data_IF_474632047624
#
_entry.id   IF_474632047624
#
_cell.length_a   1.000
_cell.length_b   1.000
_cell.length_c   1.000
_cell.angle_alpha   90.00
_cell.angle_beta   90.00
_cell.angle_gamma   90.00
#
_symmetry.space_group_name_H-M   'P 1'
#
loop_
_entity.id
_entity.type
_entity.pdbx_description
1 polymer ?
2 non-polymer ?
#
# COMPACT_ATOMS: atom_id res chain seq x y z
N UNK A 11 6.05 18.71 -17.91
CA UNK A 11 4.96 19.24 -17.06
C UNK A 11 4.88 20.76 -17.03
N UNK A 12 5.65 21.39 -16.15
CA UNK A 12 5.65 22.85 -16.05
C UNK A 12 6.85 23.39 -15.28
N UNK A 13 7.84 22.52 -15.06
CA UNK A 13 9.05 22.88 -14.33
C UNK A 13 9.58 24.28 -14.59
N UNK A 14 9.26 24.82 -15.76
CA UNK A 14 9.70 26.15 -16.13
C UNK A 14 9.34 27.16 -15.03
N UNK A 15 8.18 26.94 -14.40
CA UNK A 15 7.67 27.80 -13.35
C UNK A 15 8.49 27.78 -12.06
N UNK A 16 8.83 26.58 -11.59
CA UNK A 16 9.62 26.47 -10.36
C UNK A 16 11.08 26.87 -10.51
N UNK A 17 11.74 26.36 -11.54
CA UNK A 17 13.15 26.65 -11.77
C UNK A 17 13.35 28.10 -12.20
N UNK A 18 12.30 28.71 -12.73
CA UNK A 18 12.41 30.09 -13.17
C UNK A 18 11.59 31.06 -12.33
N UNK A 19 11.12 30.57 -11.18
CA UNK A 19 10.35 31.41 -10.28
C UNK A 19 11.23 32.60 -9.95
N UNK A 20 11.11 33.67 -10.74
CA UNK A 20 11.91 34.87 -10.52
C UNK A 20 11.57 35.41 -9.14
N UNK A 21 10.28 35.37 -8.81
CA UNK A 21 9.81 35.87 -7.53
C UNK A 21 9.76 34.76 -6.50
N UNK A 22 10.77 34.70 -5.64
CA UNK A 22 10.81 33.66 -4.60
C UNK A 22 9.58 33.85 -3.69
N UNK A 23 9.11 32.74 -3.12
CA UNK A 23 7.95 32.81 -2.23
C UNK A 23 8.38 33.03 -0.77
N UNK A 24 7.40 33.31 0.08
CA UNK A 24 7.65 33.54 1.49
C UNK A 24 6.84 32.63 2.44
N UNK A 25 6.80 31.30 2.13
CA UNK A 25 6.06 30.38 2.98
C UNK A 25 6.98 29.73 4.00
N UNK A 26 6.42 29.40 5.16
CA UNK A 26 7.20 28.76 6.21
C UNK A 26 6.73 27.34 6.48
N UNK A 27 6.30 26.65 5.42
CA UNK A 27 5.89 25.26 5.54
C UNK A 27 7.24 24.53 5.64
N UNK A 28 7.48 23.88 6.77
CA UNK A 28 8.75 23.22 6.99
C UNK A 28 8.89 21.86 6.34
N UNK A 29 9.83 21.75 5.42
CA UNK A 29 10.12 20.47 4.78
C UNK A 29 11.65 20.46 4.62
N UNK A 30 12.37 20.04 5.68
CA UNK A 30 13.83 19.98 5.68
C UNK A 30 14.42 18.62 5.31
N UNK A 31 15.61 18.65 4.73
CA UNK A 31 16.35 17.46 4.32
C UNK A 31 17.74 17.56 4.90
N UNK A 32 18.13 16.54 5.66
CA UNK A 32 19.46 16.52 6.27
C UNK A 32 20.20 15.38 5.62
N UNK A 33 21.51 15.29 5.85
CA UNK A 33 22.29 14.21 5.28
C UNK A 33 22.59 13.23 6.39
N UNK A 34 23.10 12.06 6.03
CA UNK A 34 23.44 11.04 7.00
C UNK A 34 24.40 10.04 6.39
N UNK A 35 24.59 8.91 7.07
CA UNK A 35 25.49 7.88 6.58
C UNK A 35 24.89 7.26 5.34
N UNK A 36 23.58 7.01 5.39
CA UNK A 36 22.85 6.44 4.27
C UNK A 36 22.56 7.52 3.24
N UNK A 37 22.92 8.75 3.57
CA UNK A 37 22.70 9.85 2.65
C UNK A 37 21.51 10.69 3.05
N UNK A 38 21.06 11.59 2.18
CA UNK A 38 19.92 12.43 2.51
C UNK A 38 18.72 11.63 3.00
N UNK A 39 17.93 12.25 3.88
CA UNK A 39 16.76 11.60 4.45
C UNK A 39 15.89 12.73 5.00
N UNK A 40 14.62 12.45 5.22
CA UNK A 40 13.73 13.46 5.78
C UNK A 40 14.07 13.51 7.25
N UNK A 41 13.47 14.47 7.96
CA UNK A 41 13.68 14.56 9.40
C UNK A 41 12.50 13.85 10.03
N UNK A 42 12.75 12.65 10.58
CA UNK A 42 11.67 11.90 11.20
C UNK A 42 11.38 12.44 12.60
N UNK A 43 10.12 12.71 12.91
CA UNK A 43 9.82 13.22 14.25
C UNK A 43 10.21 12.23 15.35
N UNK A 44 10.45 12.77 16.54
CA UNK A 44 10.81 11.97 17.71
C UNK A 44 9.53 11.44 18.38
N UNK A 45 8.45 12.22 18.30
CA UNK A 45 7.17 11.83 18.87
C UNK A 45 6.28 11.24 17.76
N UNK A 46 6.54 9.97 17.46
CA UNK A 46 5.80 9.23 16.42
C UNK A 46 4.32 9.09 16.77
N UNK A 47 3.47 8.89 15.76
CA UNK A 47 2.04 8.74 15.98
C UNK A 47 1.34 8.00 14.86
N UNK A 48 0.40 7.13 15.24
CA UNK A 48 -0.36 6.36 14.27
C UNK A 48 -1.82 6.78 14.38
N UNK A 49 -2.70 6.00 13.79
CA UNK A 49 -4.12 6.29 13.78
C UNK A 49 -4.94 5.04 13.49
N UNK A 50 -6.06 4.90 14.20
CA UNK A 50 -6.95 3.75 14.06
C UNK A 50 -8.16 4.12 13.21
N UNK A 51 -8.72 3.14 12.52
CA UNK A 51 -9.90 3.31 11.67
C UNK A 51 -10.81 2.10 11.82
N UNK A 52 -11.96 2.27 12.44
CA UNK A 52 -12.88 1.14 12.64
C UNK A 52 -14.29 1.58 12.97
N UNK A 53 -15.08 0.65 13.48
CA UNK A 53 -16.46 0.92 13.84
C UNK A 53 -17.29 1.52 12.72
N UNK A 54 -17.50 0.74 11.65
CA UNK A 54 -18.29 1.21 10.51
C UNK A 54 -19.66 1.75 10.95
N UNK A 55 -19.71 3.07 11.08
CA UNK A 55 -20.92 3.78 11.49
C UNK A 55 -21.87 3.87 10.29
N UNK A 56 -22.96 4.61 10.48
CA UNK A 56 -23.94 4.81 9.43
C UNK A 56 -24.50 6.22 9.57
N UNK A 57 -24.23 7.05 8.57
CA UNK A 57 -24.70 8.43 8.58
C UNK A 57 -25.87 8.60 7.64
N UNK A 58 -26.47 9.78 7.63
CA UNK A 58 -27.61 10.00 6.75
C UNK A 58 -27.68 11.40 6.16
N UNK A 59 -28.10 11.45 4.90
CA UNK A 59 -28.28 12.70 4.17
C UNK A 59 -29.56 12.59 3.31
N UNK A 60 -30.70 12.83 3.94
CA UNK A 60 -32.07 12.81 3.36
C UNK A 60 -32.53 12.18 2.02
N UNK A 61 -31.87 11.15 1.47
CA UNK A 61 -32.36 10.62 0.18
C UNK A 61 -33.26 9.38 0.25
N UNK A 62 -33.56 8.95 1.48
CA UNK A 62 -34.42 7.78 1.65
C UNK A 62 -33.63 6.52 2.00
N UNK A 63 -33.40 5.67 1.00
CA UNK A 63 -32.65 4.42 1.20
C UNK A 63 -31.30 4.58 0.49
N UNK A 64 -30.51 5.55 0.95
CA UNK A 64 -29.19 5.86 0.37
C UNK A 64 -28.19 6.35 1.40
N UNK A 65 -28.09 5.66 2.53
CA UNK A 65 -27.17 6.06 3.59
C UNK A 65 -25.75 5.52 3.42
N UNK A 66 -24.82 6.43 3.12
CA UNK A 66 -23.42 6.10 2.94
C UNK A 66 -22.77 5.65 4.25
N UNK A 67 -21.81 4.73 4.14
CA UNK A 67 -21.10 4.22 5.31
C UNK A 67 -20.09 5.28 5.77
N UNK A 68 -19.87 5.35 7.07
CA UNK A 68 -18.93 6.31 7.64
C UNK A 68 -17.95 5.59 8.58
N UNK A 69 -16.67 5.92 8.49
CA UNK A 69 -15.68 5.25 9.34
C UNK A 69 -15.24 6.19 10.43
N UNK A 70 -14.56 5.65 11.44
CA UNK A 70 -14.10 6.48 12.54
C UNK A 70 -12.60 6.50 12.67
N UNK A 71 -12.02 7.68 12.57
CA UNK A 71 -10.57 7.81 12.68
C UNK A 71 -10.16 8.32 14.05
N UNK A 72 -9.56 7.44 14.84
CA UNK A 72 -9.13 7.80 16.18
C UNK A 72 -7.62 8.00 16.23
N UNK A 73 -7.14 9.25 16.20
CA UNK A 73 -5.68 9.44 16.26
C UNK A 73 -5.19 8.94 17.59
N UNK A 74 -3.88 8.79 17.72
CA UNK A 74 -3.30 8.31 18.95
C UNK A 74 -2.67 9.50 19.65
N UNK A 75 -2.28 10.47 18.85
CA UNK A 75 -1.64 11.64 19.39
C UNK A 75 -2.55 12.42 20.36
N UNK A 76 -3.88 12.30 20.25
CA UNK A 76 -4.76 13.07 21.15
C UNK A 76 -6.07 12.38 21.56
N UNK A 77 -6.32 11.16 21.10
CA UNK A 77 -7.52 10.43 21.50
C UNK A 77 -8.86 11.02 21.08
N UNK A 78 -8.84 12.17 20.42
CA UNK A 78 -10.07 12.81 19.98
C UNK A 78 -10.47 12.22 18.65
N UNK A 79 -11.61 11.53 18.64
CA UNK A 79 -12.10 10.86 17.45
C UNK A 79 -12.80 11.73 16.41
N UNK A 80 -12.94 11.17 15.21
CA UNK A 80 -13.56 11.86 14.09
C UNK A 80 -14.20 10.84 13.14
N UNK A 81 -15.14 11.28 12.30
CA UNK A 81 -15.80 10.39 11.34
C UNK A 81 -15.48 10.81 9.92
N UNK A 82 -15.54 9.87 8.98
CA UNK A 82 -15.26 10.14 7.57
C UNK A 82 -15.83 9.06 6.69
N UNK A 83 -16.59 9.47 5.68
CA UNK A 83 -17.17 8.52 4.72
C UNK A 83 -16.06 8.26 3.69
N UNK A 84 -16.16 7.18 2.92
CA UNK A 84 -15.11 6.89 1.94
C UNK A 84 -14.80 8.06 1.02
N UNK A 85 -15.85 8.70 0.54
CA UNK A 85 -15.74 9.84 -0.35
C UNK A 85 -14.78 10.93 0.13
N UNK A 86 -14.61 11.03 1.45
CA UNK A 86 -13.73 12.01 2.07
C UNK A 86 -12.27 11.60 1.98
N UNK A 87 -12.05 10.30 2.00
CA UNK A 87 -10.71 9.78 1.89
C UNK A 87 -10.23 10.01 0.46
N UNK A 88 -11.13 9.78 -0.49
CA UNK A 88 -10.84 10.00 -1.90
C UNK A 88 -10.44 11.47 -2.06
N UNK A 89 -11.19 12.33 -1.37
CA UNK A 89 -10.93 13.76 -1.40
C UNK A 89 -9.54 14.00 -0.85
N UNK A 90 -9.26 13.39 0.30
CA UNK A 90 -7.96 13.51 0.94
C UNK A 90 -6.86 13.04 0.00
N UNK A 91 -7.12 11.92 -0.67
CA UNK A 91 -6.20 11.34 -1.61
C UNK A 91 -5.81 12.32 -2.72
N UNK A 92 -6.80 12.83 -3.43
CA UNK A 92 -6.55 13.78 -4.51
C UNK A 92 -5.72 14.96 -4.03
N UNK A 93 -6.01 15.46 -2.84
CA UNK A 93 -5.28 16.59 -2.33
C UNK A 93 -3.82 16.23 -2.17
N UNK A 94 -3.55 15.15 -1.44
CA UNK A 94 -2.17 14.68 -1.23
C UNK A 94 -1.43 14.41 -2.54
N UNK A 95 -2.16 13.87 -3.51
CA UNK A 95 -1.61 13.58 -4.81
C UNK A 95 -1.26 14.89 -5.50
N UNK A 96 -2.19 15.82 -5.51
CA UNK A 96 -1.96 17.12 -6.13
C UNK A 96 -0.84 17.91 -5.44
N UNK A 97 -0.82 17.88 -4.11
CA UNK A 97 0.19 18.64 -3.39
C UNK A 97 1.62 18.11 -3.47
N UNK A 98 1.83 16.84 -3.12
CA UNK A 98 3.16 16.28 -3.13
C UNK A 98 3.46 15.28 -4.25
N UNK A 99 2.42 14.93 -5.00
CA UNK A 99 2.55 13.97 -6.09
C UNK A 99 3.78 14.03 -6.97
N UNK A 100 4.41 15.19 -7.08
CA UNK A 100 5.59 15.32 -7.91
C UNK A 100 6.89 14.97 -7.19
N UNK A 101 6.77 14.50 -5.95
CA UNK A 101 7.93 14.15 -5.16
C UNK A 101 7.78 12.91 -4.26
N UNK A 102 6.57 12.68 -3.77
CA UNK A 102 6.32 11.56 -2.87
C UNK A 102 5.26 10.60 -3.40
N UNK A 103 5.59 9.31 -3.50
CA UNK A 103 4.56 8.41 -4.00
C UNK A 103 3.38 8.44 -3.03
N UNK A 104 2.16 8.42 -3.53
CA UNK A 104 1.02 8.45 -2.65
C UNK A 104 0.27 7.12 -2.75
N UNK A 105 0.17 6.38 -1.63
CA UNK A 105 -0.53 5.10 -1.64
C UNK A 105 -1.87 5.12 -2.36
N UNK A 106 -2.14 4.08 -3.13
CA UNK A 106 -3.39 4.00 -3.88
C UNK A 106 -4.52 3.65 -2.94
N UNK A 107 -5.68 4.24 -3.22
CA UNK A 107 -6.88 3.99 -2.45
C UNK A 107 -7.53 2.85 -3.25
N UNK A 108 -8.16 1.88 -2.57
CA UNK A 108 -8.80 0.77 -3.28
C UNK A 108 -9.84 1.15 -4.34
N UNK A 109 -10.01 0.28 -5.33
CA UNK A 109 -10.96 0.49 -6.42
C UNK A 109 -12.37 0.82 -5.90
N UNK A 110 -13.26 1.15 -6.84
CA UNK A 110 -14.64 1.49 -6.55
C UNK A 110 -15.51 0.37 -7.15
N UNK A 111 -15.58 -0.73 -6.38
CA UNK A 111 -16.24 -2.02 -6.65
C UNK A 111 -17.66 -2.34 -7.13
N UNK A 112 -17.87 -3.66 -7.14
CA UNK A 112 -19.05 -4.38 -7.60
C UNK A 112 -20.46 -4.04 -7.09
N UNK A 113 -20.67 -2.77 -6.79
CA UNK A 113 -21.95 -2.30 -6.30
C UNK A 113 -22.47 -3.13 -5.12
N UNK A 114 -21.59 -3.47 -4.21
CA UNK A 114 -21.98 -4.21 -3.03
C UNK A 114 -21.77 -3.32 -1.82
N UNK A 115 -22.32 -2.12 -1.92
CA UNK A 115 -22.21 -1.08 -0.87
C UNK A 115 -22.58 -1.45 0.58
N UNK A 116 -23.26 -2.57 0.83
CA UNK A 116 -23.66 -2.77 2.24
C UNK A 116 -23.51 -4.00 3.14
N UNK A 117 -22.50 -4.86 2.98
CA UNK A 117 -22.47 -5.95 3.95
C UNK A 117 -21.15 -6.21 4.65
N UNK A 118 -21.17 -7.21 5.55
CA UNK A 118 -20.01 -7.62 6.34
C UNK A 118 -18.70 -7.56 5.57
N UNK A 119 -18.54 -8.52 4.66
CA UNK A 119 -17.37 -8.67 3.80
C UNK A 119 -16.81 -7.38 3.22
N UNK A 120 -17.63 -6.70 2.43
CA UNK A 120 -17.24 -5.44 1.78
C UNK A 120 -16.60 -4.42 2.70
N UNK A 121 -17.34 -3.99 3.71
CA UNK A 121 -16.85 -2.99 4.66
C UNK A 121 -15.59 -3.45 5.38
N UNK A 122 -15.52 -4.76 5.63
CA UNK A 122 -14.39 -5.33 6.33
C UNK A 122 -13.09 -5.14 5.54
N UNK A 123 -13.01 -5.73 4.34
CA UNK A 123 -11.81 -5.61 3.51
C UNK A 123 -11.51 -4.15 3.16
N UNK A 124 -12.56 -3.36 2.94
CA UNK A 124 -12.38 -1.95 2.65
C UNK A 124 -11.79 -1.26 3.88
N UNK A 125 -12.36 -1.49 5.05
CA UNK A 125 -11.85 -0.88 6.28
C UNK A 125 -10.43 -1.34 6.57
N UNK A 126 -10.12 -2.56 6.13
CA UNK A 126 -8.79 -3.13 6.32
C UNK A 126 -7.83 -2.33 5.44
N UNK A 127 -8.22 -2.10 4.20
CA UNK A 127 -7.40 -1.34 3.27
C UNK A 127 -7.25 0.12 3.64
N UNK A 128 -8.26 0.68 4.29
CA UNK A 128 -8.22 2.08 4.72
C UNK A 128 -7.30 2.21 5.91
N UNK A 129 -7.38 1.22 6.80
CA UNK A 129 -6.54 1.22 7.98
C UNK A 129 -5.08 1.26 7.55
N UNK A 130 -4.68 0.32 6.70
CA UNK A 130 -3.31 0.26 6.20
C UNK A 130 -2.91 1.53 5.46
N UNK A 131 -3.88 2.13 4.76
CA UNK A 131 -3.63 3.36 4.00
C UNK A 131 -3.33 4.52 4.96
N UNK A 132 -4.12 4.64 6.01
CA UNK A 132 -3.93 5.70 7.00
C UNK A 132 -2.59 5.60 7.72
N UNK A 133 -2.23 4.36 8.08
CA UNK A 133 -1.00 4.11 8.79
C UNK A 133 0.20 4.46 7.93
N UNK A 134 0.06 4.28 6.62
CA UNK A 134 1.15 4.64 5.71
C UNK A 134 1.43 6.14 5.81
N UNK A 135 0.35 6.92 5.74
CA UNK A 135 0.45 8.37 5.79
C UNK A 135 0.96 8.85 7.13
N UNK A 136 0.42 8.28 8.20
CA UNK A 136 0.86 8.65 9.53
C UNK A 136 2.33 8.39 9.67
N UNK A 137 2.80 7.29 9.09
CA UNK A 137 4.21 6.99 9.20
C UNK A 137 5.09 7.87 8.33
N UNK A 138 4.50 8.66 7.43
CA UNK A 138 5.36 9.50 6.59
C UNK A 138 5.72 10.82 7.22
N UNK A 139 7.01 11.03 7.47
CA UNK A 139 7.56 12.23 8.07
C UNK A 139 7.11 13.53 7.43
N UNK A 140 6.87 13.53 6.13
CA UNK A 140 6.46 14.75 5.44
C UNK A 140 4.96 14.92 5.34
N UNK A 141 4.28 13.84 4.97
CA UNK A 141 2.85 13.88 4.82
C UNK A 141 2.13 14.03 6.14
N UNK A 142 2.47 13.17 7.09
CA UNK A 142 1.84 13.17 8.40
C UNK A 142 1.80 14.55 9.07
N UNK A 143 2.81 15.39 8.85
CA UNK A 143 2.80 16.70 9.46
C UNK A 143 2.51 17.86 8.50
N UNK A 144 1.59 17.62 7.58
CA UNK A 144 1.18 18.63 6.62
C UNK A 144 -0.14 19.18 7.15
N UNK A 145 -0.56 20.34 6.65
CA UNK A 145 -1.82 20.94 7.10
C UNK A 145 -3.05 20.17 6.65
N UNK A 146 -3.13 19.87 5.37
CA UNK A 146 -4.27 19.15 4.82
C UNK A 146 -4.50 17.81 5.52
N UNK A 147 -3.46 17.01 5.64
CA UNK A 147 -3.60 15.72 6.30
C UNK A 147 -4.00 15.88 7.74
N UNK A 148 -3.29 16.77 8.43
CA UNK A 148 -3.56 17.03 9.83
C UNK A 148 -5.01 17.47 10.07
N UNK A 149 -5.41 18.56 9.41
CA UNK A 149 -6.75 19.08 9.56
C UNK A 149 -7.78 18.05 9.17
N UNK A 150 -7.40 17.13 8.30
CA UNK A 150 -8.31 16.07 7.87
C UNK A 150 -8.72 15.27 9.11
N UNK A 151 -7.80 15.14 10.05
CA UNK A 151 -8.06 14.41 11.28
C UNK A 151 -8.74 15.27 12.33
N UNK A 152 -7.94 16.11 12.99
CA UNK A 152 -8.45 16.96 14.06
C UNK A 152 -9.31 18.17 13.63
N UNK A 153 -10.62 17.99 13.66
CA UNK A 153 -11.58 19.04 13.33
C UNK A 153 -12.85 18.79 14.14
N UNK A 154 -13.43 19.85 14.71
CA UNK A 154 -14.63 19.71 15.53
C UNK A 154 -15.93 20.08 14.83
N UNK A 155 -16.02 21.32 14.39
CA UNK A 155 -17.23 21.80 13.71
C UNK A 155 -17.49 21.13 12.38
N UNK A 156 -18.76 21.01 12.03
CA UNK A 156 -19.18 20.41 10.77
C UNK A 156 -18.86 21.43 9.69
N UNK A 157 -18.48 22.62 10.14
CA UNK A 157 -18.12 23.76 9.27
C UNK A 157 -16.63 24.06 9.38
N UNK A 158 -16.02 23.68 10.49
CA UNK A 158 -14.59 23.89 10.70
C UNK A 158 -13.86 23.07 9.63
N UNK A 159 -14.61 22.09 9.13
CA UNK A 159 -14.16 21.15 8.11
C UNK A 159 -14.26 21.79 6.72
N UNK A 160 -15.44 22.31 6.39
CA UNK A 160 -15.65 22.96 5.11
C UNK A 160 -14.59 24.03 4.86
N UNK A 161 -14.19 24.71 5.94
CA UNK A 161 -13.17 25.74 5.88
C UNK A 161 -11.85 25.14 5.42
N UNK A 162 -11.47 24.02 6.04
CA UNK A 162 -10.23 23.34 5.69
C UNK A 162 -10.26 22.81 4.26
N UNK A 163 -11.33 22.10 3.94
CA UNK A 163 -11.50 21.57 2.60
C UNK A 163 -11.36 22.72 1.59
N UNK A 164 -11.77 23.91 1.99
CA UNK A 164 -11.68 25.07 1.12
C UNK A 164 -10.23 25.56 1.07
N UNK A 165 -9.60 25.71 2.22
CA UNK A 165 -8.21 26.17 2.29
C UNK A 165 -7.31 25.23 1.49
N UNK A 166 -7.58 23.95 1.63
CA UNK A 166 -6.83 22.90 0.94
C UNK A 166 -6.87 23.10 -0.57
N UNK A 167 -8.08 23.27 -1.11
CA UNK A 167 -8.28 23.44 -2.55
C UNK A 167 -7.70 24.68 -3.19
N UNK A 168 -7.26 25.65 -2.38
CA UNK A 168 -6.68 26.88 -2.92
C UNK A 168 -5.18 26.94 -2.72
N UNK A 169 -4.61 25.89 -2.10
CA UNK A 169 -3.18 25.85 -1.85
C UNK A 169 -2.44 25.70 -3.18
N UNK A 170 -1.78 26.76 -3.61
CA UNK A 170 -1.08 26.71 -4.88
C UNK A 170 0.32 26.17 -4.76
N UNK A 171 0.74 25.89 -3.54
CA UNK A 171 2.08 25.33 -3.31
C UNK A 171 2.00 23.82 -3.53
N UNK A 172 1.71 23.44 -4.78
CA UNK A 172 1.59 22.03 -5.17
C UNK A 172 2.39 21.74 -6.42
N UNK A 173 2.14 20.58 -7.02
CA UNK A 173 2.84 20.20 -8.22
C UNK A 173 4.33 20.39 -8.01
N UNK A 174 5.02 20.94 -9.00
CA UNK A 174 6.44 21.14 -8.90
C UNK A 174 6.79 22.11 -7.77
N UNK A 175 5.91 23.08 -7.55
CA UNK A 175 6.10 24.09 -6.53
C UNK A 175 6.35 23.57 -5.13
N UNK A 176 5.96 22.34 -4.85
CA UNK A 176 6.16 21.79 -3.53
C UNK A 176 7.63 21.83 -3.13
N UNK A 177 8.51 21.68 -4.12
CA UNK A 177 9.95 21.70 -3.85
C UNK A 177 10.38 23.02 -3.29
N UNK A 178 9.63 24.07 -3.60
CA UNK A 178 9.96 25.41 -3.12
C UNK A 178 9.92 25.49 -1.59
N UNK A 179 9.25 24.54 -0.95
CA UNK A 179 9.15 24.53 0.50
C UNK A 179 10.17 23.62 1.16
N UNK A 180 11.07 23.04 0.36
CA UNK A 180 12.07 22.14 0.90
C UNK A 180 13.40 22.81 1.13
N UNK A 181 14.01 22.48 2.27
CA UNK A 181 15.28 23.09 2.64
C UNK A 181 16.37 22.09 2.95
N UNK A 182 17.29 21.89 2.01
CA UNK A 182 18.43 20.98 2.13
C UNK A 182 19.53 21.50 3.05
N UNK A 183 19.76 20.81 4.16
CA UNK A 183 20.82 21.17 5.09
C UNK A 183 22.11 20.53 4.59
N UNK A 184 22.51 20.91 3.38
CA UNK A 184 23.71 20.38 2.72
C UNK A 184 24.01 21.27 1.51
N UNK A 185 25.17 21.06 0.86
CA UNK A 185 25.63 21.83 -0.31
C UNK A 185 24.85 21.57 -1.60
N UNK A 186 25.39 22.09 -2.70
CA UNK A 186 24.77 21.88 -4.00
C UNK A 186 25.39 20.66 -4.66
N UNK A 187 24.60 19.99 -5.51
CA UNK A 187 25.06 18.80 -6.22
C UNK A 187 25.10 19.20 -7.68
N UNK A 188 26.23 19.01 -8.34
CA UNK A 188 26.34 19.36 -9.75
C UNK A 188 25.32 18.56 -10.57
N UNK A 189 24.97 19.09 -11.75
CA UNK A 189 24.00 18.46 -12.62
C UNK A 189 24.30 16.99 -12.92
N UNK A 190 25.57 16.69 -13.17
CA UNK A 190 26.00 15.33 -13.46
C UNK A 190 25.55 14.36 -12.37
N UNK A 191 26.01 14.60 -11.16
CA UNK A 191 25.67 13.76 -10.03
C UNK A 191 24.16 13.59 -9.93
N UNK A 192 23.42 14.63 -10.32
CA UNK A 192 21.96 14.60 -10.25
C UNK A 192 21.33 13.61 -11.21
N UNK A 193 21.63 13.79 -12.49
CA UNK A 193 21.12 12.94 -13.55
C UNK A 193 21.34 11.47 -13.28
N UNK A 194 22.49 11.19 -12.67
CA UNK A 194 22.91 9.83 -12.33
C UNK A 194 22.04 9.20 -11.27
N UNK A 195 21.73 9.96 -10.21
CA UNK A 195 20.88 9.44 -9.15
C UNK A 195 19.48 9.24 -9.70
N UNK A 196 19.14 10.04 -10.70
CA UNK A 196 17.82 9.97 -11.32
C UNK A 196 17.72 8.63 -12.06
N UNK A 197 18.65 8.39 -12.98
CA UNK A 197 18.68 7.15 -13.74
C UNK A 197 18.55 5.97 -12.81
N UNK A 198 19.39 5.96 -11.78
CA UNK A 198 19.39 4.89 -10.80
C UNK A 198 18.01 4.56 -10.29
N UNK A 199 17.31 5.55 -9.75
CA UNK A 199 15.98 5.33 -9.20
C UNK A 199 15.08 4.77 -10.28
N UNK A 200 15.17 5.38 -11.45
CA UNK A 200 14.37 4.97 -12.59
C UNK A 200 14.57 3.52 -13.00
N UNK A 201 15.78 3.02 -12.80
CA UNK A 201 16.09 1.65 -13.16
C UNK A 201 15.69 0.68 -12.05
N UNK A 202 15.77 1.12 -10.80
CA UNK A 202 15.38 0.24 -9.71
C UNK A 202 13.88 0.03 -9.70
N UNK A 203 13.14 1.15 -9.64
CA UNK A 203 11.69 1.11 -9.61
C UNK A 203 11.05 0.33 -10.74
N UNK A 204 11.56 0.52 -11.95
CA UNK A 204 11.03 -0.19 -13.11
C UNK A 204 11.30 -1.68 -12.91
N UNK A 205 12.52 -1.99 -12.47
CA UNK A 205 12.88 -3.37 -12.22
C UNK A 205 11.96 -4.01 -11.17
N UNK A 206 11.87 -3.40 -9.99
CA UNK A 206 11.02 -3.95 -8.93
C UNK A 206 9.56 -4.01 -9.30
N UNK A 207 9.13 -3.05 -10.12
CA UNK A 207 7.74 -3.06 -10.53
C UNK A 207 7.54 -4.33 -11.33
N UNK A 208 8.37 -4.54 -12.34
CA UNK A 208 8.28 -5.71 -13.18
C UNK A 208 8.31 -6.97 -12.33
N UNK A 209 9.17 -6.98 -11.32
CA UNK A 209 9.31 -8.12 -10.45
C UNK A 209 8.12 -8.44 -9.56
N UNK A 210 7.51 -7.41 -8.98
CA UNK A 210 6.36 -7.59 -8.13
C UNK A 210 5.13 -7.97 -8.95
N UNK A 211 5.08 -7.55 -10.21
CA UNK A 211 3.94 -7.86 -11.04
C UNK A 211 3.87 -9.35 -11.28
N UNK A 212 5.02 -10.01 -11.21
CA UNK A 212 5.01 -11.46 -11.40
C UNK A 212 4.61 -12.12 -10.12
N UNK A 213 5.29 -11.79 -9.05
CA UNK A 213 4.98 -12.37 -7.77
C UNK A 213 3.47 -12.34 -7.56
N UNK A 214 2.84 -11.28 -8.05
CA UNK A 214 1.41 -11.07 -7.95
C UNK A 214 0.62 -12.03 -8.84
N UNK A 215 1.12 -12.26 -10.05
CA UNK A 215 0.46 -13.16 -11.00
C UNK A 215 0.46 -14.62 -10.56
N UNK A 216 1.61 -15.15 -10.18
CA UNK A 216 1.69 -16.53 -9.73
C UNK A 216 0.86 -16.70 -8.46
N UNK A 217 0.92 -15.70 -7.58
CA UNK A 217 0.15 -15.77 -6.36
C UNK A 217 -1.33 -15.80 -6.66
N UNK A 218 -1.79 -14.88 -7.49
CA UNK A 218 -3.20 -14.86 -7.85
C UNK A 218 -3.57 -16.17 -8.54
N UNK A 219 -2.62 -16.72 -9.28
CA UNK A 219 -2.77 -17.96 -10.03
C UNK A 219 -2.84 -19.17 -9.10
N UNK A 220 -2.02 -19.13 -8.06
CA UNK A 220 -1.97 -20.19 -7.06
C UNK A 220 -3.22 -20.09 -6.22
N UNK A 221 -3.57 -18.87 -5.87
CA UNK A 221 -4.78 -18.63 -5.09
C UNK A 221 -5.97 -19.33 -5.76
N UNK A 222 -6.25 -18.88 -6.99
CA UNK A 222 -7.35 -19.38 -7.80
C UNK A 222 -7.37 -20.92 -7.90
N UNK A 223 -6.21 -21.53 -7.73
CA UNK A 223 -6.12 -22.98 -7.81
C UNK A 223 -6.37 -23.68 -6.46
N UNK A 224 -6.13 -22.98 -5.35
CA UNK A 224 -6.35 -23.56 -4.05
C UNK A 224 -7.77 -23.41 -3.58
N UNK A 225 -8.49 -22.48 -4.20
CA UNK A 225 -9.87 -22.26 -3.79
C UNK A 225 -10.84 -22.93 -4.76
N UNK A 226 -10.30 -23.59 -5.78
CA UNK A 226 -11.17 -24.22 -6.76
C UNK A 226 -11.01 -25.71 -7.06
N UNK A 227 -10.25 -26.07 -8.10
CA UNK A 227 -10.01 -27.45 -8.50
C UNK A 227 -9.31 -28.36 -7.48
N UNK A 228 -8.39 -27.79 -6.69
CA UNK A 228 -7.67 -28.58 -5.71
C UNK A 228 -8.55 -29.16 -4.63
N UNK A 229 -9.47 -28.37 -4.08
CA UNK A 229 -10.34 -28.90 -3.04
C UNK A 229 -11.25 -29.97 -3.61
N UNK A 230 -11.82 -29.71 -4.79
CA UNK A 230 -12.72 -30.66 -5.42
C UNK A 230 -12.09 -32.04 -5.50
N UNK A 231 -10.77 -32.08 -5.69
CA UNK A 231 -10.06 -33.34 -5.79
C UNK A 231 -10.16 -34.08 -4.48
N UNK A 232 -9.60 -33.49 -3.43
CA UNK A 232 -9.65 -34.09 -2.12
C UNK A 232 -11.10 -34.41 -1.75
N UNK A 233 -12.03 -33.75 -2.43
CA UNK A 233 -13.44 -33.96 -2.18
C UNK A 233 -13.87 -35.23 -2.91
N UNK A 234 -13.38 -35.40 -4.15
CA UNK A 234 -13.71 -36.59 -4.95
C UNK A 234 -13.12 -37.83 -4.31
N UNK A 235 -11.91 -37.67 -3.79
CA UNK A 235 -11.18 -38.75 -3.12
C UNK A 235 -11.97 -39.19 -1.91
N UNK A 236 -12.10 -38.27 -0.96
CA UNK A 236 -12.83 -38.55 0.25
C UNK A 236 -14.18 -39.16 0.02
N UNK A 237 -14.82 -38.85 -1.11
CA UNK A 237 -16.14 -39.42 -1.41
C UNK A 237 -15.96 -40.81 -2.03
N UNK A 238 -14.98 -40.93 -2.92
CA UNK A 238 -14.71 -42.19 -3.58
C UNK A 238 -14.49 -43.24 -2.49
N UNK A 239 -13.71 -42.87 -1.50
CA UNK A 239 -13.44 -43.76 -0.40
C UNK A 239 -14.73 -44.13 0.31
N UNK A 240 -15.50 -43.14 0.72
CA UNK A 240 -16.73 -43.38 1.43
C UNK A 240 -17.76 -44.22 0.69
N UNK A 241 -17.80 -44.14 -0.64
CA UNK A 241 -18.76 -44.95 -1.35
C UNK A 241 -18.30 -46.40 -1.26
N UNK A 242 -16.99 -46.61 -1.43
CA UNK A 242 -16.40 -47.94 -1.38
C UNK A 242 -16.68 -48.64 -0.06
N UNK A 243 -16.48 -47.93 1.05
CA UNK A 243 -16.75 -48.52 2.37
C UNK A 243 -18.21 -48.93 2.38
N UNK A 244 -19.06 -48.09 1.80
CA UNK A 244 -20.47 -48.38 1.73
C UNK A 244 -20.69 -49.70 1.00
N UNK A 245 -19.91 -49.93 -0.04
CA UNK A 245 -20.06 -51.16 -0.82
C UNK A 245 -19.60 -52.38 -0.02
N UNK A 246 -18.50 -52.25 0.70
CA UNK A 246 -17.99 -53.35 1.49
C UNK A 246 -19.05 -53.74 2.50
N UNK A 247 -19.63 -52.73 3.15
CA UNK A 247 -20.64 -52.95 4.18
C UNK A 247 -21.85 -53.75 3.70
N UNK A 248 -22.06 -53.82 2.38
CA UNK A 248 -23.19 -54.59 1.85
C UNK A 248 -22.73 -56.00 1.54
N UNK A 249 -21.42 -56.24 1.64
CA UNK A 249 -20.85 -57.55 1.35
C UNK A 249 -21.62 -58.66 2.02
N UNK A 250 -21.81 -58.53 3.34
CA UNK A 250 -22.52 -59.55 4.08
C UNK A 250 -21.58 -60.68 4.41
N UNK A 251 -20.34 -60.31 4.67
CA UNK A 251 -19.31 -61.27 5.00
C UNK A 251 -19.16 -61.34 6.51
N UNK A 252 -19.23 -62.55 7.05
CA UNK A 252 -19.03 -62.73 8.48
C UNK A 252 -17.59 -62.27 8.75
N UNK A 253 -17.33 -61.68 9.90
CA UNK A 253 -15.95 -61.30 10.21
C UNK A 253 -15.33 -60.01 9.73
N UNK A 254 -16.10 -58.94 9.75
CA UNK A 254 -15.63 -57.61 9.38
C UNK A 254 -16.64 -56.65 9.98
N UNK A 255 -16.17 -55.43 10.24
CA UNK A 255 -16.99 -54.34 10.76
C UNK A 255 -16.13 -53.15 11.02
N UNK A 256 -14.96 -53.45 11.57
CA UNK A 256 -13.97 -52.47 11.96
C UNK A 256 -13.34 -51.65 10.84
N UNK A 257 -13.15 -52.28 9.68
CA UNK A 257 -12.54 -51.60 8.54
C UNK A 257 -13.42 -50.55 7.89
N UNK A 258 -14.64 -50.92 7.52
CA UNK A 258 -15.55 -49.98 6.87
C UNK A 258 -15.70 -48.68 7.65
N UNK A 259 -15.41 -48.70 8.95
CA UNK A 259 -15.49 -47.48 9.72
C UNK A 259 -14.24 -46.66 9.46
N UNK A 260 -13.08 -47.30 9.51
CA UNK A 260 -11.83 -46.62 9.27
C UNK A 260 -11.83 -45.96 7.89
N UNK A 261 -12.31 -46.70 6.89
CA UNK A 261 -12.38 -46.19 5.53
C UNK A 261 -13.26 -44.95 5.49
N UNK A 262 -14.54 -45.14 5.78
CA UNK A 262 -15.50 -44.04 5.78
C UNK A 262 -14.98 -42.78 6.48
N UNK A 263 -14.24 -42.94 7.57
CA UNK A 263 -13.70 -41.78 8.28
C UNK A 263 -12.58 -41.14 7.49
N UNK A 264 -11.79 -41.96 6.82
CA UNK A 264 -10.69 -41.45 6.03
C UNK A 264 -11.26 -40.51 4.97
N UNK A 265 -12.36 -40.91 4.35
CA UNK A 265 -12.98 -40.09 3.35
C UNK A 265 -13.41 -38.75 3.92
N UNK A 266 -14.13 -38.79 5.04
CA UNK A 266 -14.61 -37.58 5.70
C UNK A 266 -13.42 -36.74 6.10
N UNK A 267 -12.32 -37.40 6.48
CA UNK A 267 -11.13 -36.66 6.86
C UNK A 267 -10.62 -35.92 5.62
N UNK A 268 -10.75 -36.54 4.47
CA UNK A 268 -10.24 -35.89 3.27
C UNK A 268 -11.12 -34.72 2.89
N UNK A 269 -12.43 -34.88 3.08
CA UNK A 269 -13.37 -33.80 2.78
C UNK A 269 -13.06 -32.56 3.61
N UNK A 270 -12.60 -32.76 4.84
CA UNK A 270 -12.25 -31.66 5.71
C UNK A 270 -10.97 -31.02 5.22
N UNK A 271 -10.09 -31.82 4.61
CA UNK A 271 -8.85 -31.26 4.11
C UNK A 271 -9.18 -30.40 2.88
N UNK A 272 -10.28 -30.75 2.22
CA UNK A 272 -10.72 -30.01 1.05
C UNK A 272 -11.10 -28.61 1.52
N UNK A 273 -11.83 -28.56 2.63
CA UNK A 273 -12.27 -27.30 3.21
C UNK A 273 -11.07 -26.54 3.70
N UNK A 274 -10.26 -27.18 4.54
CA UNK A 274 -9.08 -26.54 5.09
C UNK A 274 -8.23 -25.91 3.99
N UNK A 275 -8.08 -26.65 2.89
CA UNK A 275 -7.29 -26.16 1.77
C UNK A 275 -7.93 -24.95 1.14
N UNK A 276 -9.18 -25.11 0.71
CA UNK A 276 -9.92 -24.04 0.05
C UNK A 276 -10.11 -22.81 0.92
N UNK A 277 -9.75 -22.91 2.19
CA UNK A 277 -9.93 -21.78 3.08
C UNK A 277 -8.62 -21.25 3.65
N UNK A 278 -7.50 -21.64 3.04
CA UNK A 278 -6.23 -21.18 3.56
C UNK A 278 -5.71 -19.86 3.06
N UNK A 279 -5.81 -19.59 1.75
CA UNK A 279 -5.30 -18.32 1.21
C UNK A 279 -5.72 -17.07 2.00
N UNK A 280 -6.89 -17.13 2.62
CA UNK A 280 -7.38 -16.01 3.39
C UNK A 280 -6.55 -15.81 4.65
N UNK A 281 -5.62 -16.72 4.93
CA UNK A 281 -4.85 -16.61 6.14
C UNK A 281 -3.38 -16.29 5.96
N UNK A 282 -2.89 -16.35 4.73
CA UNK A 282 -1.48 -16.07 4.46
C UNK A 282 -1.26 -15.48 3.08
N UNK A 283 -1.66 -16.23 2.07
CA UNK A 283 -1.51 -15.77 0.70
C UNK A 283 -2.03 -14.35 0.61
N UNK A 284 -3.16 -14.13 1.26
CA UNK A 284 -3.78 -12.82 1.27
C UNK A 284 -2.87 -11.67 1.68
N UNK A 285 -2.18 -11.82 2.81
CA UNK A 285 -1.32 -10.75 3.28
C UNK A 285 -0.17 -10.55 2.33
N UNK A 286 0.40 -11.64 1.83
CA UNK A 286 1.50 -11.55 0.90
C UNK A 286 1.07 -10.78 -0.34
N UNK A 287 -0.14 -11.03 -0.83
CA UNK A 287 -0.68 -10.34 -2.01
C UNK A 287 -0.88 -8.84 -1.73
N UNK A 288 -1.59 -8.54 -0.65
CA UNK A 288 -1.83 -7.17 -0.25
C UNK A 288 -0.56 -6.35 -0.17
N UNK A 289 0.46 -6.89 0.46
CA UNK A 289 1.70 -6.15 0.58
C UNK A 289 2.24 -5.78 -0.81
N UNK A 290 2.14 -6.72 -1.74
CA UNK A 290 2.62 -6.48 -3.08
C UNK A 290 1.79 -5.48 -3.83
N UNK A 291 0.48 -5.50 -3.59
CA UNK A 291 -0.37 -4.52 -4.24
C UNK A 291 0.06 -3.14 -3.76
N UNK A 292 0.11 -2.96 -2.45
CA UNK A 292 0.50 -1.67 -1.92
C UNK A 292 1.76 -1.18 -2.62
N UNK A 293 2.72 -2.06 -2.81
CA UNK A 293 3.96 -1.64 -3.45
C UNK A 293 3.85 -1.43 -4.95
N UNK A 294 2.98 -2.18 -5.62
CA UNK A 294 2.79 -1.96 -7.06
C UNK A 294 2.29 -0.52 -7.16
N UNK A 295 1.54 -0.10 -6.13
CA UNK A 295 1.02 1.26 -6.07
C UNK A 295 2.09 2.33 -5.96
N UNK A 296 3.01 2.17 -5.00
CA UNK A 296 4.09 3.14 -4.83
C UNK A 296 4.89 3.25 -6.12
N UNK A 297 5.17 2.09 -6.71
CA UNK A 297 5.94 2.05 -7.93
C UNK A 297 5.24 2.75 -9.10
N UNK A 298 3.95 2.52 -9.24
CA UNK A 298 3.22 3.15 -10.33
C UNK A 298 3.39 4.65 -10.31
N UNK A 299 3.78 5.21 -9.19
CA UNK A 299 3.93 6.64 -9.06
C UNK A 299 5.22 7.22 -9.61
N UNK A 300 6.25 6.40 -9.70
CA UNK A 300 7.52 6.92 -10.18
C UNK A 300 7.56 7.40 -11.61
N UNK A 301 6.73 6.82 -12.49
CA UNK A 301 6.71 7.27 -13.87
C UNK A 301 6.59 8.79 -13.93
N UNK A 302 5.71 9.35 -13.10
CA UNK A 302 5.50 10.82 -13.02
C UNK A 302 6.65 11.52 -12.31
N UNK A 303 6.96 11.07 -11.10
CA UNK A 303 8.02 11.66 -10.31
C UNK A 303 9.30 11.70 -11.15
N UNK A 304 9.72 10.55 -11.68
CA UNK A 304 10.93 10.52 -12.47
C UNK A 304 10.81 11.34 -13.76
N UNK A 305 9.65 11.29 -14.40
CA UNK A 305 9.45 12.06 -15.63
C UNK A 305 9.54 13.56 -15.40
N UNK A 306 9.20 13.96 -14.18
CA UNK A 306 9.24 15.35 -13.78
C UNK A 306 10.67 15.78 -13.45
N UNK A 307 11.44 14.89 -12.83
CA UNK A 307 12.82 15.22 -12.52
C UNK A 307 13.62 15.25 -13.81
N UNK A 308 13.32 14.32 -14.71
CA UNK A 308 13.99 14.23 -16.01
C UNK A 308 13.79 15.52 -16.79
N UNK A 309 12.55 16.00 -16.78
CA UNK A 309 12.23 17.22 -17.48
C UNK A 309 12.96 18.38 -16.83
N UNK A 310 13.03 18.36 -15.51
CA UNK A 310 13.70 19.43 -14.76
C UNK A 310 15.19 19.50 -15.09
N UNK A 311 15.84 18.35 -15.13
CA UNK A 311 17.27 18.23 -15.43
C UNK A 311 17.56 18.60 -16.88
N UNK A 312 16.61 18.28 -17.75
CA UNK A 312 16.73 18.59 -19.17
C UNK A 312 16.57 20.09 -19.39
N UNK A 313 15.68 20.69 -18.62
CA UNK A 313 15.41 22.11 -18.72
C UNK A 313 16.59 22.91 -18.15
N UNK A 314 17.42 22.27 -17.34
CA UNK A 314 18.56 22.99 -16.78
C UNK A 314 19.76 22.96 -17.69
N UNK A 315 19.72 22.10 -18.71
CA UNK A 315 20.81 22.04 -19.67
C UNK A 315 20.72 23.23 -20.62
N UNK A 316 19.48 23.68 -20.85
CA UNK A 316 19.25 24.83 -21.73
C UNK A 316 19.62 26.13 -21.03
N UNK A 317 20.03 26.03 -19.77
CA UNK A 317 20.42 27.21 -19.02
C UNK A 317 21.40 27.97 -19.89
N UNK A 318 22.59 27.41 -20.11
CA UNK A 318 23.60 28.05 -20.94
C UNK A 318 23.02 28.56 -22.26
N UNK A 319 22.36 27.68 -23.00
CA UNK A 319 21.80 28.09 -24.28
C UNK A 319 20.94 29.34 -24.12
N UNK A 320 20.23 29.41 -22.99
CA UNK A 320 19.38 30.55 -22.71
C UNK A 320 20.17 31.81 -22.40
N UNK A 321 20.98 31.74 -21.34
CA UNK A 321 21.79 32.88 -20.92
C UNK A 321 22.52 33.57 -22.08
N UNK A 322 22.94 32.77 -23.06
CA UNK A 322 23.64 33.29 -24.24
C UNK A 322 22.67 33.96 -25.21
N UNK A 323 21.48 33.39 -25.34
CA UNK A 323 20.48 33.96 -26.22
C UNK A 323 19.82 35.15 -25.53
N UNK A 324 20.45 35.61 -24.45
CA UNK A 324 19.99 36.75 -23.63
C UNK A 324 18.56 36.63 -23.12
N UNK A 325 18.09 35.40 -22.89
CA UNK A 325 16.73 35.18 -22.41
C UNK A 325 16.66 35.36 -20.89
N UNK A 326 17.68 34.87 -20.19
CA UNK A 326 17.72 34.98 -18.74
C UNK A 326 19.09 35.44 -18.29
N UNK A 327 19.28 35.60 -16.99
CA UNK A 327 20.57 36.05 -16.46
C UNK A 327 21.32 34.95 -15.72
N UNK A 328 22.61 35.18 -15.52
CA UNK A 328 23.49 34.24 -14.83
C UNK A 328 22.91 33.90 -13.46
N UNK A 329 22.29 34.89 -12.81
CA UNK A 329 21.67 34.70 -11.50
C UNK A 329 20.49 33.76 -11.68
N UNK A 330 19.73 33.98 -12.76
CA UNK A 330 18.58 33.14 -13.07
C UNK A 330 19.09 31.74 -13.32
N UNK A 331 20.21 31.65 -14.05
CA UNK A 331 20.82 30.37 -14.37
C UNK A 331 21.26 29.64 -13.10
N UNK A 332 22.03 30.32 -12.25
CA UNK A 332 22.51 29.74 -11.02
C UNK A 332 21.39 29.32 -10.08
N UNK A 333 20.20 29.90 -10.24
CA UNK A 333 19.07 29.52 -9.40
C UNK A 333 18.58 28.15 -9.86
N UNK A 334 18.34 28.02 -11.16
CA UNK A 334 17.87 26.78 -11.76
C UNK A 334 18.68 25.61 -11.24
N UNK A 335 19.97 25.85 -11.01
CA UNK A 335 20.85 24.80 -10.51
C UNK A 335 20.61 24.50 -9.04
N UNK A 336 20.78 25.51 -8.19
CA UNK A 336 20.58 25.30 -6.78
C UNK A 336 19.18 24.76 -6.51
N UNK A 337 18.27 25.08 -7.42
CA UNK A 337 16.88 24.65 -7.30
C UNK A 337 16.61 23.21 -7.72
N UNK A 338 17.22 22.75 -8.81
CA UNK A 338 17.01 21.37 -9.27
C UNK A 338 17.78 20.40 -8.37
N UNK A 339 18.72 20.95 -7.59
CA UNK A 339 19.48 20.15 -6.64
C UNK A 339 18.49 19.77 -5.52
N UNK A 340 17.77 20.76 -5.02
CA UNK A 340 16.78 20.52 -3.98
C UNK A 340 15.92 19.34 -4.42
N UNK A 341 15.60 19.29 -5.70
CA UNK A 341 14.79 18.19 -6.19
C UNK A 341 15.47 16.87 -5.94
N UNK A 342 16.75 16.79 -6.31
CA UNK A 342 17.50 15.56 -6.12
C UNK A 342 17.50 15.13 -4.65
N UNK A 343 17.83 16.05 -3.75
CA UNK A 343 17.84 15.75 -2.32
C UNK A 343 16.50 15.21 -1.87
N UNK A 344 15.43 15.75 -2.43
CA UNK A 344 14.09 15.32 -2.06
C UNK A 344 13.85 13.92 -2.61
N UNK A 345 14.32 13.67 -3.83
CA UNK A 345 14.12 12.36 -4.43
C UNK A 345 14.87 11.30 -3.63
N UNK A 346 16.13 11.56 -3.33
CA UNK A 346 16.94 10.62 -2.56
C UNK A 346 16.35 10.43 -1.17
N UNK A 347 15.86 11.50 -0.59
CA UNK A 347 15.26 11.44 0.73
C UNK A 347 14.08 10.49 0.71
N UNK A 348 13.30 10.56 -0.36
CA UNK A 348 12.12 9.71 -0.54
C UNK A 348 12.49 8.23 -0.70
N UNK A 349 13.45 7.94 -1.58
CA UNK A 349 13.87 6.56 -1.79
C UNK A 349 14.35 5.95 -0.47
N UNK A 350 15.25 6.67 0.21
CA UNK A 350 15.77 6.20 1.48
C UNK A 350 14.66 5.85 2.46
N UNK A 351 13.51 6.49 2.30
CA UNK A 351 12.40 6.21 3.18
C UNK A 351 11.74 4.97 2.60
N UNK A 352 11.79 4.85 1.28
CA UNK A 352 11.18 3.72 0.60
C UNK A 352 11.90 2.45 1.01
N UNK A 353 13.18 2.34 0.63
CA UNK A 353 14.01 1.18 0.92
C UNK A 353 13.95 0.78 2.37
N UNK A 354 14.03 1.77 3.24
CA UNK A 354 13.96 1.54 4.67
C UNK A 354 12.72 0.72 4.96
N UNK A 355 11.57 1.24 4.55
CA UNK A 355 10.31 0.56 4.78
C UNK A 355 10.10 -0.69 3.94
N UNK A 356 10.69 -0.73 2.74
CA UNK A 356 10.55 -1.91 1.90
C UNK A 356 11.10 -3.11 2.65
N UNK A 357 12.35 -2.97 3.11
CA UNK A 357 13.06 -4.00 3.84
C UNK A 357 12.34 -4.48 5.07
N UNK A 358 11.62 -3.59 5.74
CA UNK A 358 10.90 -3.99 6.93
C UNK A 358 9.67 -4.78 6.54
N UNK A 359 8.91 -4.22 5.60
CA UNK A 359 7.67 -4.80 5.14
C UNK A 359 7.76 -6.23 4.58
N UNK A 360 8.65 -6.46 3.62
CA UNK A 360 8.79 -7.80 3.04
C UNK A 360 9.31 -8.80 4.06
N UNK A 361 10.17 -8.35 4.96
CA UNK A 361 10.69 -9.23 5.97
C UNK A 361 9.59 -9.65 6.97
N UNK A 362 8.50 -8.91 7.03
CA UNK A 362 7.44 -9.23 7.99
C UNK A 362 6.34 -10.05 7.37
N UNK A 363 5.97 -9.71 6.13
CA UNK A 363 4.91 -10.46 5.46
C UNK A 363 5.42 -11.86 5.09
N UNK A 364 6.62 -11.97 4.54
CA UNK A 364 7.16 -13.28 4.22
C UNK A 364 7.23 -14.10 5.51
N UNK A 365 7.79 -13.51 6.56
CA UNK A 365 7.90 -14.17 7.85
C UNK A 365 6.52 -14.63 8.27
N UNK A 366 5.51 -13.90 7.87
CA UNK A 366 4.15 -14.22 8.24
C UNK A 366 3.57 -15.33 7.40
N UNK A 367 3.78 -15.25 6.09
CA UNK A 367 3.29 -16.24 5.12
C UNK A 367 3.82 -17.63 5.48
N UNK A 368 5.15 -17.70 5.70
CA UNK A 368 5.77 -18.97 6.03
C UNK A 368 5.15 -19.56 7.30
N UNK A 369 5.17 -18.81 8.39
CA UNK A 369 4.61 -19.25 9.67
C UNK A 369 3.23 -19.87 9.48
N UNK A 370 2.40 -19.21 8.69
CA UNK A 370 1.05 -19.71 8.44
C UNK A 370 1.11 -20.99 7.64
N UNK A 371 2.03 -21.02 6.66
CA UNK A 371 2.20 -22.19 5.83
C UNK A 371 2.53 -23.35 6.74
N UNK A 372 3.62 -23.21 7.50
CA UNK A 372 4.04 -24.24 8.44
C UNK A 372 2.83 -24.84 9.15
N UNK A 373 2.15 -24.03 9.94
CA UNK A 373 0.98 -24.49 10.68
C UNK A 373 -0.02 -25.23 9.80
N UNK A 374 -0.10 -24.80 8.55
CA UNK A 374 -1.05 -25.42 7.64
C UNK A 374 -0.72 -26.89 7.46
N UNK A 375 0.48 -27.17 6.96
CA UNK A 375 0.92 -28.55 6.72
C UNK A 375 0.94 -29.40 7.98
N UNK A 376 1.37 -28.77 9.08
CA UNK A 376 1.40 -29.42 10.36
C UNK A 376 -0.02 -29.90 10.71
N UNK A 377 -1.01 -29.05 10.45
CA UNK A 377 -2.42 -29.35 10.75
C UNK A 377 -2.96 -30.49 9.90
N UNK A 378 -2.72 -30.41 8.59
CA UNK A 378 -3.16 -31.45 7.68
C UNK A 378 -2.60 -32.79 8.13
N UNK A 379 -1.29 -32.82 8.39
CA UNK A 379 -0.62 -34.02 8.86
C UNK A 379 -1.35 -34.60 10.08
N UNK A 380 -1.62 -33.75 11.05
CA UNK A 380 -2.30 -34.21 12.23
C UNK A 380 -3.67 -34.78 11.89
N UNK A 381 -4.33 -34.23 10.88
CA UNK A 381 -5.65 -34.75 10.50
C UNK A 381 -5.56 -36.15 9.90
N UNK A 382 -4.54 -36.37 9.08
CA UNK A 382 -4.32 -37.67 8.48
C UNK A 382 -3.96 -38.66 9.59
N UNK A 383 -2.93 -38.32 10.35
CA UNK A 383 -2.46 -39.12 11.46
C UNK A 383 -3.59 -39.65 12.35
N UNK A 384 -4.72 -38.97 12.33
CA UNK A 384 -5.87 -39.39 13.13
C UNK A 384 -6.65 -40.52 12.44
N UNK A 385 -6.98 -40.32 11.16
CA UNK A 385 -7.71 -41.31 10.41
C UNK A 385 -6.85 -42.56 10.31
N UNK A 386 -5.53 -42.35 10.36
CA UNK A 386 -4.58 -43.44 10.29
C UNK A 386 -4.78 -44.34 11.50
N UNK A 387 -4.68 -43.75 12.68
CA UNK A 387 -4.84 -44.47 13.94
C UNK A 387 -6.22 -45.09 14.13
N UNK A 388 -6.86 -45.46 13.03
CA UNK A 388 -8.17 -46.09 13.09
C UNK A 388 -8.11 -47.44 12.38
N UNK A 389 -7.03 -47.64 11.63
CA UNK A 389 -6.81 -48.89 10.89
C UNK A 389 -5.84 -49.71 11.70
N UNK A 390 -6.26 -50.90 12.13
CA UNK A 390 -5.35 -51.73 12.92
C UNK A 390 -4.10 -52.09 12.12
N UNK A 391 -2.96 -52.12 12.80
CA UNK A 391 -1.70 -52.45 12.17
C UNK A 391 -1.72 -53.90 11.67
N UNK A 392 -1.80 -54.05 10.36
CA UNK A 392 -1.83 -55.34 9.63
C UNK A 392 -2.99 -56.30 9.96
X LIG B 1 -17.61 6.46 -5.03
X LIG B 1 -17.33 7.01 -3.60
X LIG B 1 -18.16 6.22 -2.55
X LIG B 1 -17.82 4.71 -2.63
X LIG B 1 -18.11 4.15 -4.04
X LIG B 1 -17.26 4.94 -5.08
X LIG B 1 -16.78 7.19 -5.97
X LIG B 1 -15.95 6.91 -3.31
X LIG B 1 -17.85 6.73 -1.23
X LIG B 1 -18.59 4.00 -1.67
X LIG B 1 -17.78 2.75 -4.08
X LIG B 1 -17.53 4.42 -6.40
X LIG B 1 -17.63 7.75 -7.23
X LIG B 1 -18.73 8.79 -6.70
X LIG B 1 -18.30 6.63 -7.96
X LIG B 1 -16.57 8.51 -8.19
X LIG B 1 -19.17 6.95 -0.34
X LIG B 1 -18.71 7.51 1.08
X LIG B 1 -19.88 5.66 -0.13
X LIG B 1 -20.16 8.01 -1.06
X LIG B 1 -17.24 9.00 -9.35
X LIG B 1 -16.23 9.72 -10.28
#
# INVERSE_FOLDING_TARGET
PLNKFPGFAKPGTEQYLLAKQLAKPKEKIPIIVGDYGPMWVYPTSTFDCVVADPRKGSKMYGLKSYIEYQLTPTNTNRSVNHRYKHFDWLYERLLVKFGSAIPIPSLPDKQVTGRFEEEFIKMRMERLQAWMTRMCRHPVISESEVFQQFLNFRDEKEWKTGKRKAERDELAGVMIFSTMEPEAPDLDLVEIEQKCEAVGKFTKAMDDGVKELLTVGQEHWKRCTGPLPKEYQKIGKALQSLATVFSSSGYQGETDLNDAITEAGKTYEEIASLVAEQPKKDLHFLMECNHEYKGFLGCFPDIIGTHKGAIEKVKESDKLVATSKITLQDKQNMVKRVSIMSYALQAEMNHFHSNRIYDYNSVIRLYLEQQVQFYETIAEKLRQALSRFPVM
PIB C1 C2 C3 C4 C5 C6 O1 O2 O3 O4 O5 O6 P1 O11 O12 O13 P3 O31 O32 O33 C7 C8
#
